data_IF_091996893751
#
_entry.id   IF_091996893751
#
_cell.length_a   1.000
_cell.length_b   1.000
_cell.length_c   1.000
_cell.angle_alpha   90.00
_cell.angle_beta   90.00
_cell.angle_gamma   90.00
#
_symmetry.space_group_name_H-M   'P 1'
#
loop_
_entity.id
_entity.type
_entity.pdbx_description
1 polymer ?
#
# COMPACT_ATOMS: atom_id res chain seq x y z
N UNK A 1 10.54 -0.32 8.36
CA UNK A 1 9.49 0.23 9.35
C UNK A 1 8.40 -0.37 8.08
N UNK A 2 8.33 -0.01 6.65
CA UNK A 2 7.19 -0.95 5.86
C UNK A 2 6.93 -2.23 6.25
N UNK A 3 7.81 -2.92 6.28
CA UNK A 3 7.14 -4.61 6.48
C UNK A 3 6.56 -4.83 8.17
N UNK A 4 6.58 -4.11 8.95
CA UNK A 4 6.22 -4.03 10.57
C UNK A 4 4.53 -3.44 10.42
N UNK A 5 4.65 -1.87 9.73
CA UNK A 5 3.63 -1.23 10.27
C UNK A 5 2.97 -0.69 9.19
N UNK A 6 3.18 -1.23 7.63
CA UNK A 6 2.66 -0.38 6.19
C UNK A 6 2.30 0.80 5.87
N UNK A 7 1.55 1.51 5.62
CA UNK A 7 1.04 2.20 5.74
C UNK A 7 0.61 3.18 6.79
N UNK A 8 0.21 2.75 7.62
CA UNK A 8 -0.13 2.78 8.75
C UNK A 8 1.08 3.78 9.85
N UNK A 9 2.73 3.56 9.64
CA UNK A 9 3.61 3.62 10.33
C UNK A 9 4.18 5.09 9.47
N UNK A 10 5.63 5.73 10.41
CA UNK A 10 6.13 6.40 9.70
C UNK A 10 7.04 5.63 8.41
N UNK A 11 7.54 5.85 7.26
CA UNK A 11 8.12 5.31 6.37
C UNK A 11 9.97 6.17 6.00
N UNK A 12 11.04 5.65 5.76
CA UNK A 12 11.51 6.43 5.50
C UNK A 12 11.65 7.35 4.09
N UNK A 13 11.55 8.77 3.85
CA UNK A 13 12.01 9.78 2.87
C UNK A 13 12.69 9.27 1.61
N UNK A 14 12.55 9.14 0.35
CA UNK A 14 14.04 8.66 -0.47
C UNK A 14 14.85 9.90 -0.49
N UNK A 15 14.65 10.84 -0.37
CA UNK A 15 15.07 12.39 -0.68
C UNK A 15 16.34 12.58 0.53
N UNK A 16 15.42 12.91 1.87
CA UNK A 16 16.26 13.14 3.00
C UNK A 16 16.63 12.36 3.92
N UNK A 17 16.31 11.06 3.70
CA UNK A 17 16.36 9.84 4.80
C UNK A 17 16.23 9.78 6.22
N UNK A 18 15.13 10.91 6.45
CA UNK A 18 14.06 11.03 7.32
C UNK A 18 12.54 10.49 7.55
N UNK A 19 11.87 9.97 8.76
CA UNK A 19 11.05 9.38 9.09
C UNK A 19 10.02 10.34 8.76
N UNK A 20 9.25 9.86 7.52
CA UNK A 20 7.92 10.82 7.41
C UNK A 20 6.38 9.81 7.22
N UNK A 21 5.47 10.77 7.74
CA UNK A 21 4.24 10.10 6.77
C UNK A 21 4.36 9.18 5.71
N UNK A 22 3.37 7.89 5.51
CA UNK A 22 3.49 7.02 4.22
C UNK A 22 3.02 7.99 3.43
N UNK A 23 1.45 8.69 3.28
CA UNK A 23 1.69 9.17 2.01
C UNK A 23 2.37 10.41 1.45
N UNK A 24 3.01 11.32 1.98
CA UNK A 24 4.31 12.01 1.57
C UNK A 24 5.61 11.01 1.24
N UNK A 25 5.72 10.37 1.82
CA UNK A 25 6.81 8.91 1.22
C UNK A 25 6.67 8.67 0.21
N UNK A 26 5.36 8.15 0.01
CA UNK A 26 4.68 7.94 -1.92
C UNK A 26 4.57 8.92 -2.69
N UNK A 27 4.47 10.27 -1.96
CA UNK A 27 4.32 11.14 -3.25
C UNK A 27 5.88 11.58 -3.38
N UNK A 28 6.57 11.50 -2.72
CA UNK A 28 7.91 11.90 -3.00
C UNK A 28 8.40 10.77 -4.13
N UNK A 29 8.52 9.44 -3.92
CA UNK A 29 8.57 8.18 -4.40
C UNK A 29 8.39 8.45 -5.61
N UNK A 30 6.77 8.97 -5.81
CA UNK A 30 6.50 8.64 -7.38
C UNK A 30 7.03 10.03 -8.25
N UNK A 31 6.93 10.93 -7.43
CA UNK A 31 7.90 12.15 -8.22
C UNK A 31 9.44 11.83 -8.44
N UNK A 32 10.33 11.09 -7.79
CA UNK A 32 11.12 10.39 -8.25
C UNK A 32 11.72 9.51 -9.50
N UNK A 33 9.95 8.84 -9.75
CA UNK A 33 10.40 8.16 -10.52
C UNK A 33 9.27 8.13 -11.83
N UNK A 34 9.06 9.36 -11.74
CA UNK A 34 7.97 10.04 -12.68
C UNK A 34 8.35 9.82 -14.08
N UNK A 35 9.41 10.31 -14.35
CA UNK A 35 10.04 10.49 -16.05
C UNK A 35 10.22 9.22 -16.26
N UNK A 36 11.07 7.89 -15.70
CA UNK A 36 10.91 6.25 -15.88
C UNK A 36 9.52 5.51 -16.32
N UNK A 37 8.82 6.35 -15.47
CA UNK A 37 7.25 5.86 -15.63
C UNK A 37 6.27 6.76 -16.44
N UNK A 38 6.82 7.65 -17.19
CA UNK A 38 6.77 8.29 -18.39
C UNK A 38 6.92 7.63 -20.05
N UNK A 39 7.96 7.50 -19.75
CA UNK A 39 8.53 6.44 -20.61
C UNK A 39 8.16 5.23 -21.04
N UNK A 40 8.02 4.19 -20.16
CA UNK A 40 7.85 3.01 -20.18
C UNK A 40 6.17 3.08 -20.16
N UNK A 41 5.46 4.04 -20.54
CA UNK A 41 3.80 4.83 -20.20
C UNK A 41 3.19 3.82 -19.01
N UNK A 42 3.99 3.65 -17.84
CA UNK A 42 3.24 2.63 -16.81
C UNK A 42 2.38 3.94 -16.03
N UNK A 43 3.02 5.32 -15.98
CA UNK A 43 2.75 6.49 -14.78
C UNK A 43 0.97 6.33 -14.79
N UNK A 44 0.00 6.26 -15.29
CA UNK A 44 -1.54 6.46 -14.58
C UNK A 44 -1.71 5.16 -14.45
N UNK A 45 -1.24 4.05 -14.51
CA UNK A 45 -1.36 2.85 -14.20
C UNK A 45 -0.96 2.37 -12.71
N UNK A 46 0.13 3.54 -12.58
CA UNK A 46 0.94 3.29 -11.12
C UNK A 46 0.55 4.16 -9.95
N UNK A 47 0.18 5.57 -10.65
CA UNK A 47 -0.98 6.17 -10.04
C UNK A 47 -2.51 6.05 -9.33
N UNK A 48 -2.95 5.21 -10.55
CA UNK A 48 -4.01 4.31 -10.15
C UNK A 48 -4.12 3.33 -9.33
N UNK A 49 -2.80 2.42 -9.05
CA UNK A 49 -2.43 1.70 -8.07
C UNK A 49 -2.25 2.23 -6.56
N UNK A 50 -1.68 3.20 -6.80
CA UNK A 50 -1.36 3.84 -5.69
C UNK A 50 -2.31 4.81 -4.92
N UNK A 51 -3.27 5.34 -5.42
CA UNK A 51 -4.31 5.52 -4.94
C UNK A 51 -5.66 4.69 -4.44
N UNK A 52 -5.72 3.10 -5.15
CA UNK A 52 -6.56 2.32 -4.45
C UNK A 52 -5.31 1.34 -3.21
N UNK A 53 -4.11 1.24 -3.28
CA UNK A 53 -3.41 1.08 -1.88
C UNK A 53 -3.45 2.35 -0.85
N UNK A 54 -3.87 3.39 -0.99
CA UNK A 54 -3.61 4.34 -0.18
C UNK A 54 -5.64 3.96 0.24
N UNK A 55 -6.50 4.17 -0.32
CA UNK A 55 -7.69 4.08 0.82
C UNK A 55 -8.10 2.72 0.70
N UNK A 56 -8.15 1.78 0.13
CA UNK A 56 -7.59 0.79 0.23
C UNK A 56 -7.03 -0.06 1.73
N UNK A 57 -5.82 0.40 1.40
CA UNK A 57 -4.99 -0.35 2.47
C UNK A 57 -4.09 -1.65 1.93
N UNK A 58 -3.53 -1.94 2.78
CA UNK A 58 -2.76 -3.46 2.23
C UNK A 58 -3.26 -4.38 2.62
N UNK A 59 -2.90 -6.14 1.89
CA UNK A 59 -3.54 -7.24 2.64
C UNK A 59 -3.15 -7.63 3.90
N UNK A 60 -2.12 -6.96 5.12
CA UNK A 60 -2.27 -7.19 6.09
C UNK A 60 -3.20 -6.31 7.29
N UNK A 61 -3.78 -4.99 6.35
CA UNK A 61 -4.76 -4.68 6.88
C UNK A 61 -6.03 -5.30 7.19
N UNK A 62 -6.71 -5.42 5.35
CA UNK A 62 -7.59 -6.46 5.46
C UNK A 62 -7.63 -7.93 6.18
N UNK A 63 -6.75 -8.51 6.43
CA UNK A 63 -6.53 -9.79 7.14
C UNK A 63 -6.94 -9.34 9.04
N UNK A 64 -6.26 -8.47 9.46
CA UNK A 64 -6.50 -7.73 10.73
C UNK A 64 -8.01 -7.50 11.34
N UNK A 65 -8.02 -6.24 10.02
CA UNK A 65 -9.75 -5.82 10.14
C UNK A 65 -10.82 -6.89 9.66
N UNK A 66 -10.59 -7.89 9.36
CA UNK A 66 -11.08 -9.19 9.20
C UNK A 66 -11.09 -10.21 10.38
N UNK A 67 -9.96 -10.84 10.46
CA UNK A 67 -10.08 -11.27 12.24
C UNK A 67 -10.20 -10.28 13.35
N UNK A 68 -10.40 -9.23 13.51
CA UNK A 68 -10.57 -8.75 14.21
C UNK A 68 -12.28 -8.48 14.40
N UNK A 69 -12.92 -8.48 13.37
CA UNK A 69 -14.36 -8.35 13.11
C UNK A 69 -15.36 -10.06 13.04
N UNK A 70 -14.58 -10.68 12.74
CA UNK A 70 -14.71 -11.92 13.17
C UNK A 70 -14.19 -13.33 13.80
N UNK A 71 -13.39 -13.24 14.23
CA UNK A 71 -12.74 -13.97 15.13
C UNK A 71 -11.95 -15.03 14.47
N UNK A 72 -12.57 -15.49 13.37
CA UNK A 72 -12.31 -16.42 12.84
C UNK A 72 -11.04 -16.71 11.80
N UNK A 73 -9.55 -17.08 11.62
CA UNK A 73 -8.93 -17.28 10.51
C UNK A 73 -9.64 -18.19 9.19
N UNK A 74 -10.36 -19.02 9.33
CA UNK A 74 -11.29 -19.62 8.04
C UNK A 74 -11.85 -18.60 7.21
N UNK A 75 -12.28 -17.24 8.16
CA UNK A 75 -13.16 -16.16 7.41
C UNK A 75 -12.57 -15.55 7.15
N UNK A 76 -11.12 -14.93 7.49
CA UNK A 76 -10.00 -13.73 6.83
C UNK A 76 -9.16 -14.94 5.69
N UNK A 77 -9.17 -15.78 5.65
CA UNK A 77 -8.19 -16.83 4.72
C UNK A 77 -9.12 -16.78 3.24
N UNK A 78 -10.60 -17.18 3.22
CA UNK A 78 -11.85 -16.97 2.94
C UNK A 78 -12.22 -15.55 1.97
N UNK A 79 -11.34 -14.76 2.92
CA UNK A 79 -12.01 -13.07 2.06
C UNK A 79 -10.99 -13.17 1.10
N UNK A 80 -9.55 -13.02 2.33
CA UNK A 80 -7.98 -13.29 0.43
C UNK A 80 -8.53 -13.82 -0.06
N UNK A 81 -8.78 -15.27 -0.38
CA UNK A 81 -9.53 -15.82 -1.46
C UNK A 81 -10.58 -15.23 -2.55
N UNK A 82 -11.41 -14.85 -1.81
CA UNK A 82 -12.31 -13.73 -2.68
C UNK A 82 -11.65 -12.64 -3.31
N UNK A 83 -10.75 -12.12 -2.78
CA UNK A 83 -10.29 -11.15 -2.94
C UNK A 83 -9.56 -11.10 -4.68
N UNK A 84 -8.48 -12.05 -4.06
CA UNK A 84 -7.65 -12.57 -5.32
C UNK A 84 -8.06 -13.33 -6.93
N UNK A 85 -9.71 -13.99 -6.30
CA UNK A 85 -10.34 -14.38 -7.25
C UNK A 85 -11.33 -13.19 -8.78
N UNK A 86 -11.33 -12.38 -7.73
CA UNK A 86 -12.04 -11.27 -8.54
C UNK A 86 -10.97 -10.58 -9.32
#
# INVERSE_FOLDING_TARGET
QAGRSGLEGLLVHPRTWRPEPAPAVLGALLDHVRDALEESGDLKAVESALATVVRRGNGARIQRETLARTGSLRDTVAECVRITAE
#
